data_IF_632134638867
#
_entry.id   IF_632134638867
#
_cell.length_a   1.000
_cell.length_b   1.000
_cell.length_c   1.000
_cell.angle_alpha   90.00
_cell.angle_beta   90.00
_cell.angle_gamma   90.00
#
_symmetry.space_group_name_H-M   'P 1'
#
loop_
_entity.id
_entity.type
_entity.pdbx_description
1 polymer ?
#
# COMPACT_ATOMS: atom_id res chain seq x y z
N UNK A 1 -12.71 -10.61 -88.75
CA UNK A 1 -13.23 -10.59 -86.84
C UNK A 1 -12.16 -11.57 -86.11
N UNK A 2 -11.82 -10.86 -85.50
CA UNK A 2 -10.65 -11.84 -84.60
C UNK A 2 -11.42 -11.79 -83.25
N UNK A 3 -11.63 -12.86 -82.28
CA UNK A 3 -12.68 -12.71 -80.99
C UNK A 3 -11.30 -12.84 -80.36
N UNK A 4 -10.83 -12.34 -79.44
CA UNK A 4 -10.33 -11.91 -78.50
C UNK A 4 -10.94 -13.07 -77.05
N UNK A 5 -9.93 -14.06 -77.07
CA UNK A 5 -9.66 -15.05 -75.77
C UNK A 5 -9.61 -13.98 -74.49
N UNK A 6 -10.31 -13.86 -73.86
CA UNK A 6 -10.26 -13.04 -72.41
C UNK A 6 -9.88 -14.14 -71.35
N UNK A 7 -8.75 -14.22 -71.13
CA UNK A 7 -8.19 -14.93 -70.23
C UNK A 7 -8.34 -14.52 -69.02
N UNK A 8 -9.29 -15.31 -68.14
CA UNK A 8 -9.60 -15.65 -66.72
C UNK A 8 -8.41 -15.25 -65.88
N UNK A 9 -8.13 -14.48 -64.99
CA UNK A 9 -7.42 -14.72 -63.88
C UNK A 9 -7.13 -16.01 -63.04
N UNK A 10 -6.40 -16.82 -62.87
CA UNK A 10 -6.36 -18.39 -62.17
C UNK A 10 -6.00 -17.88 -61.15
N UNK A 11 -7.02 -17.32 -60.27
CA UNK A 11 -6.83 -17.49 -58.85
C UNK A 11 -6.14 -18.59 -57.94
N UNK A 12 -5.24 -18.47 -57.82
CA UNK A 12 -4.41 -19.68 -57.32
C UNK A 12 -4.99 -20.12 -56.02
N UNK A 13 -5.13 -21.11 -55.87
CA UNK A 13 -5.97 -21.84 -54.38
C UNK A 13 -4.36 -21.86 -53.73
N UNK A 14 -3.19 -21.64 -54.21
CA UNK A 14 -2.24 -21.00 -53.23
C UNK A 14 -2.36 -20.19 -52.08
N UNK A 15 -3.27 -19.00 -52.93
CA UNK A 15 -3.62 -17.77 -51.95
C UNK A 15 -4.38 -17.71 -50.90
N UNK A 16 -5.39 -19.28 -50.53
CA UNK A 16 -6.35 -19.34 -49.35
C UNK A 16 -5.46 -20.15 -48.01
N UNK A 17 -4.26 -21.21 -49.00
CA UNK A 17 -3.70 -21.49 -47.77
C UNK A 17 -2.67 -20.63 -47.33
N UNK A 18 -1.98 -19.93 -47.96
CA UNK A 18 -1.14 -18.51 -47.66
C UNK A 18 -1.94 -17.77 -46.61
N UNK A 19 -3.17 -17.55 -46.74
CA UNK A 19 -4.09 -16.20 -45.90
C UNK A 19 -4.28 -17.25 -44.64
N UNK A 20 -4.23 -18.77 -44.78
CA UNK A 20 -4.89 -19.61 -43.39
C UNK A 20 -3.33 -19.52 -42.73
N UNK A 21 -2.50 -19.43 -43.27
CA UNK A 21 -1.06 -19.62 -41.98
C UNK A 21 -0.89 -18.13 -41.92
N UNK A 22 -1.12 -17.32 -42.28
CA UNK A 22 -1.16 -16.12 -41.55
C UNK A 22 -2.08 -15.66 -40.57
N UNK A 23 -3.41 -16.10 -40.80
CA UNK A 23 -4.00 -16.09 -39.84
C UNK A 23 -3.64 -16.94 -38.52
N UNK A 24 -3.47 -18.23 -38.64
CA UNK A 24 -2.55 -18.61 -37.72
C UNK A 24 -1.89 -18.07 -37.09
N UNK A 25 -0.53 -17.67 -37.73
CA UNK A 25 0.27 -17.24 -37.04
C UNK A 25 0.41 -16.06 -36.68
N UNK A 26 -0.56 -15.15 -36.84
CA UNK A 26 -1.43 -13.65 -36.24
C UNK A 26 -2.11 -14.49 -35.20
N UNK A 27 -3.01 -15.35 -34.78
CA UNK A 27 -3.42 -15.83 -33.59
C UNK A 27 -2.47 -16.18 -32.73
N UNK A 28 -1.45 -17.04 -33.20
CA UNK A 28 -0.52 -17.59 -31.94
C UNK A 28 0.13 -15.56 -31.50
N UNK A 29 0.45 -14.71 -32.27
CA UNK A 29 1.45 -13.81 -31.58
C UNK A 29 0.54 -12.89 -31.06
N UNK A 30 -0.50 -12.85 -31.21
CA UNK A 30 -1.94 -12.02 -30.46
C UNK A 30 -1.80 -12.66 -29.19
N UNK A 31 -1.77 -13.87 -29.12
CA UNK A 31 -2.07 -14.47 -27.49
C UNK A 31 -0.76 -14.63 -26.76
N UNK A 32 0.14 -14.63 -27.70
CA UNK A 32 1.53 -14.80 -26.63
C UNK A 32 1.52 -12.98 -26.10
N UNK A 33 1.40 -11.85 -27.57
CA UNK A 33 1.16 -10.63 -27.31
C UNK A 33 0.04 -10.51 -25.25
N UNK A 34 -0.40 -10.36 -25.99
CA UNK A 34 -2.05 -10.43 -24.74
C UNK A 34 -1.73 -11.33 -23.64
N UNK A 35 -0.84 -12.06 -23.30
CA UNK A 35 -0.40 -12.80 -21.76
C UNK A 35 0.72 -11.88 -21.53
N UNK A 36 1.56 -11.64 -22.37
CA UNK A 36 2.71 -10.93 -21.69
C UNK A 36 2.10 -8.98 -21.19
N UNK A 37 1.21 -8.56 -22.19
CA UNK A 37 0.25 -7.46 -22.05
C UNK A 37 -0.33 -7.91 -20.17
N UNK A 38 -0.84 -8.59 -20.22
CA UNK A 38 -1.76 -9.06 -19.00
C UNK A 38 -0.95 -9.39 -17.97
N UNK A 39 0.33 -9.79 -17.60
CA UNK A 39 1.29 -9.88 -16.85
C UNK A 39 1.40 -8.41 -16.40
N UNK A 40 1.96 -7.28 -17.69
CA UNK A 40 2.13 -6.51 -16.80
C UNK A 40 1.68 -5.43 -16.40
N UNK A 41 0.42 -5.63 -16.74
CA UNK A 41 -0.66 -4.54 -16.12
C UNK A 41 -0.90 -5.04 -14.69
N UNK A 42 -0.95 -6.83 -14.83
CA UNK A 42 -1.26 -6.64 -12.47
C UNK A 42 -0.03 -6.73 -11.98
N UNK A 43 1.37 -6.84 -12.58
CA UNK A 43 2.61 -6.46 -12.13
C UNK A 43 2.37 -4.60 -11.37
N UNK A 44 1.95 -3.98 -12.55
CA UNK A 44 1.80 -2.07 -12.23
C UNK A 44 1.41 -2.22 -11.32
N UNK A 45 -0.55 -2.66 -11.16
CA UNK A 45 -1.34 -2.43 -10.40
C UNK A 45 -0.74 -2.90 -8.43
N UNK A 46 0.09 -4.25 -8.58
CA UNK A 46 0.84 -4.59 -7.37
C UNK A 46 1.61 -3.38 -6.74
N UNK A 47 2.67 -2.89 -7.75
CA UNK A 47 3.66 -1.70 -7.66
C UNK A 47 2.87 -0.71 -6.98
N UNK A 48 1.77 -0.17 -8.13
CA UNK A 48 1.11 0.84 -7.49
C UNK A 48 0.65 1.13 -6.03
N UNK A 49 -0.20 -0.09 -5.68
CA UNK A 49 -0.78 -0.65 -4.55
C UNK A 49 0.21 -0.60 -3.76
N UNK A 50 1.25 -1.18 -3.61
CA UNK A 50 2.80 -1.01 -2.35
C UNK A 50 2.79 0.30 -2.05
N UNK A 51 3.69 1.16 -3.40
CA UNK A 51 3.61 1.98 -3.38
C UNK A 51 3.27 3.86 -2.44
N UNK A 52 1.54 2.96 -2.76
CA UNK A 52 0.32 3.66 -2.06
C UNK A 52 0.52 3.62 -0.53
N UNK A 53 0.51 2.10 0.09
CA UNK A 53 0.77 2.05 1.34
C UNK A 53 2.08 2.36 2.08
N UNK A 54 2.99 2.97 1.04
CA UNK A 54 4.63 3.11 1.20
C UNK A 54 4.66 4.81 1.80
N UNK A 55 3.47 5.36 1.00
CA UNK A 55 3.31 6.93 1.26
C UNK A 55 2.57 7.14 2.28
N UNK A 56 1.19 6.24 2.21
CA UNK A 56 0.42 6.64 3.59
C UNK A 56 1.01 6.21 4.67
N UNK A 57 1.42 5.29 5.14
CA UNK A 57 2.40 4.58 6.34
C UNK A 57 3.28 5.57 6.28
N UNK A 58 4.35 6.41 5.74
CA UNK A 58 5.71 7.46 6.06
C UNK A 58 4.46 8.86 6.50
N UNK A 59 3.78 9.40 5.47
CA UNK A 59 3.04 10.79 6.08
C UNK A 59 2.09 10.03 7.55
N UNK A 60 1.30 8.95 7.47
CA UNK A 60 1.56 8.56 9.16
C UNK A 60 2.12 9.00 10.00
N UNK A 61 3.16 8.32 9.82
CA UNK A 61 4.42 8.21 10.40
C UNK A 61 4.94 9.47 10.90
N UNK A 62 4.85 10.74 9.84
CA UNK A 62 5.35 11.72 10.23
C UNK A 62 3.75 12.49 10.94
N UNK A 63 2.97 12.53 10.63
CA UNK A 63 1.53 13.31 11.84
C UNK A 63 1.58 12.45 13.27
N UNK A 64 2.30 11.41 13.59
CA UNK A 64 2.70 10.94 14.45
C UNK A 64 3.56 11.10 15.41
N UNK A 65 4.68 11.74 14.55
CA UNK A 65 5.80 12.23 15.51
C UNK A 65 5.60 13.37 15.76
N UNK A 66 4.42 14.55 15.03
CA UNK A 66 4.65 15.71 15.26
C UNK A 66 3.04 15.92 16.26
N UNK A 67 2.51 14.82 16.65
CA UNK A 67 1.54 14.95 17.56
C UNK A 67 2.44 14.41 18.95
N UNK A 68 3.20 13.55 19.15
CA UNK A 68 4.08 13.18 20.09
C UNK A 68 5.00 14.11 20.46
N UNK A 69 5.40 14.92 19.10
CA UNK A 69 6.22 16.11 19.38
C UNK A 69 5.50 17.37 20.88
N UNK A 70 4.26 17.49 19.72
CA UNK A 70 3.55 18.35 20.41
C UNK A 70 2.30 17.92 21.94
N UNK A 71 2.71 16.83 22.45
CA UNK A 71 2.21 16.67 23.44
C UNK A 71 2.39 17.67 24.71
N UNK A 72 1.39 17.57 25.26
CA UNK A 72 1.58 18.88 26.80
C UNK A 72 1.95 17.87 27.91
N UNK A 73 1.64 16.10 27.34
CA UNK A 73 2.09 15.13 28.60
C UNK A 73 2.46 13.98 28.32
N UNK A 74 2.93 13.29 28.98
CA UNK A 74 3.50 11.81 28.48
C UNK A 74 2.82 11.26 27.94
N UNK A 75 2.95 10.70 26.90
CA UNK A 75 1.74 9.77 25.84
C UNK A 75 1.47 8.48 26.89
N UNK A 76 -0.03 8.24 27.02
CA UNK A 76 -0.82 7.09 27.93
C UNK A 76 -0.44 5.76 26.76
N UNK A 77 0.27 4.47 27.00
CA UNK A 77 -0.26 3.77 26.43
C UNK A 77 -1.76 2.93 26.91
N UNK A 78 -2.16 2.90 26.29
CA UNK A 78 -4.00 2.12 26.27
C UNK A 78 -3.74 0.35 26.25
N UNK A 79 -2.83 -0.47 27.05
CA UNK A 79 -2.90 -1.75 26.83
C UNK A 79 -4.02 -2.57 27.53
N UNK A 80 -5.05 -1.70 28.22
CA UNK A 80 -5.99 -2.42 29.47
C UNK A 80 -7.14 -2.49 29.21
N UNK A 81 -7.41 -2.06 28.13
CA UNK A 81 -8.76 -1.89 27.80
C UNK A 81 -9.24 -2.53 26.42
N UNK A 82 -9.72 -3.60 26.36
CA UNK A 82 -10.07 -4.48 24.81
C UNK A 82 -9.49 -3.27 23.36
N UNK A 83 -8.94 -2.88 23.70
CA UNK A 83 -8.06 -2.03 21.99
C UNK A 83 -6.83 -2.37 22.69
N UNK A 84 -5.90 -3.88 22.18
CA UNK A 84 -4.92 -3.83 21.85
C UNK A 84 -3.84 -3.18 21.11
N UNK A 85 -3.12 -2.40 21.88
CA UNK A 85 -1.99 -1.39 21.16
C UNK A 85 -2.78 -0.33 20.41
N UNK A 86 -3.39 0.28 21.96
CA UNK A 86 -3.49 1.93 21.66
C UNK A 86 -2.87 2.81 22.00
N UNK A 87 -2.59 4.31 21.67
CA UNK A 87 -2.04 5.14 22.08
C UNK A 87 -2.87 6.47 21.96
N UNK A 88 -3.08 6.90 23.52
CA UNK A 88 -3.46 8.32 23.58
C UNK A 88 -2.72 9.43 24.20
N UNK A 89 -2.46 10.47 22.78
CA UNK A 89 -1.49 11.44 22.99
C UNK A 89 -2.41 12.96 23.10
N UNK A 90 -2.46 13.49 24.31
CA UNK A 90 -3.17 14.82 25.12
C UNK A 90 -2.12 15.90 25.20
N UNK A 91 -2.35 16.95 23.35
CA UNK A 91 -2.07 17.67 23.28
C UNK A 91 -2.67 18.87 23.99
N UNK A 92 -2.07 20.10 23.78
CA UNK A 92 -2.59 21.67 24.51
C UNK A 92 -4.01 21.82 24.22
N UNK A 93 -4.51 21.27 22.71
CA UNK A 93 -5.36 21.33 22.51
C UNK A 93 -6.61 20.77 22.04
N UNK A 94 -5.89 19.16 22.25
CA UNK A 94 -6.88 18.07 22.05
C UNK A 94 -6.35 16.74 22.20
N UNK A 95 -7.25 15.90 22.21
CA UNK A 95 -6.53 14.56 22.36
C UNK A 95 -6.67 13.58 20.94
N UNK A 96 -5.30 13.12 21.00
CA UNK A 96 -5.37 12.37 19.72
C UNK A 96 -5.12 10.59 20.33
N UNK A 97 -6.03 9.88 19.59
CA UNK A 97 -6.22 8.06 19.71
C UNK A 97 -5.58 7.56 18.62
N UNK A 98 -4.59 6.76 18.37
CA UNK A 98 -4.19 5.75 17.97
C UNK A 98 -4.32 4.27 18.23
N UNK A 99 -5.41 3.62 17.13
CA UNK A 99 -5.87 2.26 17.96
C UNK A 99 -5.76 1.63 16.51
N UNK A 100 -5.26 0.22 16.95
CA UNK A 100 -5.34 -0.89 15.88
C UNK A 100 -6.35 -1.51 15.79
N UNK A 101 -7.40 -1.59 14.89
CA UNK A 101 -8.42 -2.80 15.17
C UNK A 101 -8.72 -3.72 13.43
N UNK A 102 -8.76 -4.86 14.08
CA UNK A 102 -8.83 -5.62 12.51
C UNK A 102 -7.39 -5.60 12.20
N UNK A 103 -7.69 -5.23 10.56
CA UNK A 103 -6.43 -4.80 9.98
C UNK A 103 -6.28 -3.36 9.40
N UNK A 104 -6.70 -2.65 10.37
CA UNK A 104 -6.86 -1.08 10.37
C UNK A 104 -6.73 -0.71 11.21
N UNK A 105 -5.74 0.78 11.10
CA UNK A 105 -5.14 1.83 11.99
C UNK A 105 -6.14 2.98 11.95
N UNK A 106 -6.51 3.43 13.29
CA UNK A 106 -6.68 4.54 12.92
C UNK A 106 -6.60 5.79 13.92
N UNK A 107 -6.35 7.05 13.21
CA UNK A 107 -6.48 8.34 13.96
C UNK A 107 -6.91 8.84 14.31
N UNK A 108 -7.92 9.37 15.42
CA UNK A 108 -8.90 9.82 16.11
C UNK A 108 -8.27 11.32 16.78
N UNK A 109 -8.74 12.51 16.21
CA UNK A 109 -8.23 13.56 16.81
C UNK A 109 -8.99 14.41 17.21
N UNK A 110 -10.39 14.13 17.26
CA UNK A 110 -11.38 14.91 17.41
C UNK A 110 -13.17 13.86 17.75
N UNK A 111 -14.04 14.03 18.50
CA UNK A 111 -14.99 13.10 18.45
C UNK A 111 -16.25 13.63 17.72
N UNK A 112 -15.91 14.25 16.56
CA UNK A 112 -16.86 14.61 16.23
C UNK A 112 -16.71 14.54 14.62
N UNK A 113 -15.55 13.44 14.27
CA UNK A 113 -15.35 13.16 12.94
C UNK A 113 -15.56 11.78 13.01
N UNK A 114 -16.05 10.85 11.84
CA UNK A 114 -16.45 9.58 12.23
C UNK A 114 -14.90 9.01 11.71
N UNK A 115 -14.64 8.08 12.42
CA UNK A 115 -13.39 6.93 12.18
C UNK A 115 -12.96 6.88 11.06
N UNK A 116 -12.29 7.40 10.14
CA UNK A 116 -11.90 6.79 8.87
C UNK A 116 -10.39 6.09 8.90
N UNK A 117 -10.28 4.75 8.48
CA UNK A 117 -8.75 4.51 8.91
C UNK A 117 -7.76 5.18 8.26
N UNK A 118 -6.69 5.77 9.02
CA UNK A 118 -5.74 6.44 8.30
C UNK A 118 -4.65 5.27 7.68
N UNK A 119 -4.77 3.96 8.26
CA UNK A 119 -3.92 3.33 7.54
C UNK A 119 -5.00 1.62 7.01
N UNK A 120 -5.11 1.47 6.34
CA UNK A 120 -5.38 -0.34 5.65
C UNK A 120 -4.33 -1.59 5.64
N UNK A 121 -4.76 -2.66 5.94
CA UNK A 121 -3.61 -3.63 5.53
C UNK A 121 -2.68 -3.48 6.14
N UNK A 122 -2.92 -3.44 8.08
CA UNK A 122 -1.85 -3.36 8.85
C UNK A 122 -2.34 -4.99 9.47
N UNK A 123 -1.12 -5.55 9.30
CA UNK A 123 -1.37 -6.52 10.72
C UNK A 123 -0.35 -6.46 12.01
N UNK A 124 0.06 -5.88 12.47
CA UNK A 124 0.61 -5.32 13.90
C UNK A 124 0.79 -3.53 13.95
N UNK A 125 0.74 -3.19 15.10
CA UNK A 125 1.06 -1.74 15.77
C UNK A 125 1.49 -1.79 16.90
N UNK A 126 2.47 -1.30 17.27
CA UNK A 126 2.85 -1.70 18.44
C UNK A 126 3.76 -0.31 18.76
N UNK A 127 3.43 -0.38 19.90
CA UNK A 127 4.33 1.21 20.32
C UNK A 127 5.36 0.45 21.50
N UNK A 128 6.21 1.12 21.85
CA UNK A 128 7.49 1.03 22.86
C UNK A 128 8.10 2.56 23.29
N UNK A 129 7.94 1.91 24.78
CA UNK A 129 8.64 3.44 25.25
C UNK A 129 10.45 3.05 25.84
N UNK A 130 10.91 3.47 25.27
CA UNK A 130 12.87 3.54 25.49
C UNK A 130 13.04 4.66 26.08
N UNK A 131 14.29 4.64 26.79
CA UNK A 131 15.25 5.56 26.79
C UNK A 131 16.70 5.35 26.23
N UNK A 132 17.07 6.02 25.21
CA UNK A 132 17.80 6.26 24.64
C UNK A 132 19.13 7.50 25.60
N UNK A 133 20.13 6.83 26.02
CA UNK A 133 21.44 7.89 26.90
C UNK A 133 20.57 8.56 27.46
N UNK A 134 19.25 8.45 28.28
CA UNK A 134 18.37 9.00 29.30
C UNK A 134 17.52 9.82 29.05
N UNK A 135 17.43 9.73 27.66
CA UNK A 135 16.41 10.97 27.20
C UNK A 135 15.31 10.03 26.25
N UNK A 136 13.95 10.26 27.13
CA UNK A 136 12.73 9.32 26.84
C UNK A 136 12.48 8.88 25.24
N UNK A 137 12.27 8.59 24.59
CA UNK A 137 11.75 7.68 23.22
C UNK A 137 10.57 7.17 22.94
N UNK A 138 9.76 7.67 22.81
CA UNK A 138 8.60 6.60 21.72
C UNK A 138 9.19 6.18 20.66
N UNK A 139 8.81 4.69 20.72
CA UNK A 139 9.29 4.07 18.97
C UNK A 139 7.72 3.36 19.00
N UNK A 140 7.51 3.65 17.59
CA UNK A 140 6.38 2.93 17.13
C UNK A 140 6.66 1.92 15.91
N UNK A 141 6.18 0.77 15.81
CA UNK A 141 5.92 -0.15 15.22
C UNK A 141 5.12 -0.75 13.91
N UNK A 142 4.96 -0.72 12.74
CA UNK A 142 3.97 -0.89 11.87
C UNK A 142 4.58 -2.15 11.15
N UNK A 143 3.66 -3.26 10.81
CA UNK A 143 3.84 -4.30 10.10
C UNK A 143 2.63 -4.69 9.10
N UNK A 144 2.86 -3.99 7.81
CA UNK A 144 1.94 -4.22 7.07
C UNK A 144 1.81 -6.13 6.75
N UNK A 145 0.71 -6.03 6.15
CA UNK A 145 0.55 -7.70 5.46
C UNK A 145 1.17 -7.76 3.58
N UNK A 146 1.90 -8.49 3.66
CA UNK A 146 2.42 -8.69 2.45
C UNK A 146 1.69 -9.16 1.49
N UNK A 147 1.58 -8.67 0.54
CA UNK A 147 0.71 -8.27 -0.80
C UNK A 147 0.79 -9.23 -1.61
N UNK A 148 2.43 -10.21 -1.53
CA UNK A 148 2.76 -11.08 -2.47
C UNK A 148 3.37 -12.37 -1.51
N UNK A 149 2.24 -13.12 -1.55
CA UNK A 149 2.87 -14.40 -0.45
C UNK A 149 4.05 -15.17 -0.65
N UNK A 150 4.47 -14.69 -1.85
CA UNK A 150 5.68 -15.32 -1.94
C UNK A 150 7.30 -14.31 -1.96
N UNK A 151 6.20 -13.40 -1.31
CA UNK A 151 7.14 -12.57 -0.63
C UNK A 151 8.36 -13.06 1.30
N UNK A 152 9.30 -13.27 1.51
CA UNK A 152 9.49 -13.62 2.77
C UNK A 152 10.14 -11.75 3.49
N UNK A 153 9.56 -11.18 2.26
CA UNK A 153 9.78 -9.42 3.07
C UNK A 153 8.82 -9.37 3.93
N UNK A 154 8.85 -8.64 5.08
CA UNK A 154 8.27 -8.58 5.93
C UNK A 154 8.11 -6.38 5.69
N UNK A 155 7.10 -6.28 5.61
CA UNK A 155 7.18 -4.56 5.74
C UNK A 155 6.68 -4.05 6.80
N UNK A 156 8.07 -3.63 7.53
CA UNK A 156 7.80 -3.27 8.85
C UNK A 156 8.25 -2.04 8.80
N UNK A 157 7.92 -1.05 9.26
CA UNK A 157 8.05 0.82 9.51
C UNK A 157 8.27 0.85 10.98
N UNK A 158 9.63 1.13 11.30
CA UNK A 158 9.68 1.86 12.47
C UNK A 158 9.81 3.20 12.91
N UNK A 159 9.27 3.93 13.50
CA UNK A 159 9.11 5.58 13.37
C UNK A 159 9.42 5.78 15.16
N UNK A 160 10.24 6.78 15.36
CA UNK A 160 11.20 7.05 16.39
C UNK A 160 10.84 8.69 16.95
N UNK A 161 10.04 9.10 18.07
CA UNK A 161 9.83 10.33 18.35
C UNK A 161 10.53 10.52 20.04
N UNK A 162 11.34 11.82 20.11
CA UNK A 162 11.34 12.08 21.42
C UNK A 162 10.12 12.97 22.09
N UNK A 163 10.26 12.01 23.75
CA UNK A 163 9.06 12.66 24.25
C UNK A 163 9.91 14.23 24.82
N UNK A 164 8.66 15.13 24.94
CA UNK A 164 8.68 16.51 25.86
C UNK A 164 9.33 15.89 26.64
N UNK A 165 9.98 17.11 27.48
CA UNK A 165 10.51 16.74 28.99
C UNK A 165 9.41 17.46 29.85
N UNK A 166 8.87 16.04 30.73
CA UNK A 166 7.76 16.90 32.14
C UNK A 166 8.42 17.64 32.28
N UNK A 167 7.79 18.95 32.47
CA UNK A 167 7.69 20.41 33.03
C UNK A 167 7.48 19.77 34.50
N UNK A 168 9.03 20.11 34.84
CA UNK A 168 8.53 20.10 36.64
C UNK A 168 7.43 21.13 36.84
N UNK A 169 6.25 20.25 37.52
CA UNK A 169 5.80 20.92 38.15
C UNK A 169 5.72 21.29 39.67
#
# INVERSE_FOLDING_TARGET
MKKGLRSHPKINALSLIECLIYIAVLSVLLGVGYQGLSQLFTESARLRSNSSDMIAITHLGELWRDDVRRAGQRPLLLNELEITNGLEIVRSDRKVLYSHVGSSLYRLASADVPPYPALTNVKSSQFFLEQNQGIPVMRWEVELHSRNKKSKLRPLFSFQAVLPKEADL
#
